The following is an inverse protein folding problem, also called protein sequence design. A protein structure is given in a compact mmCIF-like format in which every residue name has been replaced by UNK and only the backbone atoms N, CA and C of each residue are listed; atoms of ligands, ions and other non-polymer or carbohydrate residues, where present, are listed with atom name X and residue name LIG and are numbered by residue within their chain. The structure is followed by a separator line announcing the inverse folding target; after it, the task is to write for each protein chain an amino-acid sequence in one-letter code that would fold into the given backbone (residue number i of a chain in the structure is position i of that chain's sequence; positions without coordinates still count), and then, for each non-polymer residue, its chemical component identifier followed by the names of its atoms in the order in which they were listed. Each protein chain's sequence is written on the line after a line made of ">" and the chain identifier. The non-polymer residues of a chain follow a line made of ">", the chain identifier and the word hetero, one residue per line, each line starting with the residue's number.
data_IF_158778798663
#
_entry.id   IF_158778798663
#
_cell.length_a   1.000
_cell.length_b   1.000
_cell.length_c   1.000
_cell.angle_alpha   90.00
_cell.angle_beta   90.00
_cell.angle_gamma   90.00
#
_symmetry.space_group_name_H-M   'P 1'
#
loop_
_entity.id
_entity.type
_entity.pdbx_description
1 polymer ?
#
# COMPACT_ATOMS: atom_id res chain seq x y z
N UNK A 1 -15.53 17.76 -2.84
CA UNK A 1 -14.35 18.49 -2.17
C UNK A 1 -12.79 17.96 -3.18
N UNK A 2 -12.22 18.60 -3.82
CA UNK A 2 -11.18 18.56 -4.12
C UNK A 2 -10.10 17.83 -3.74
N UNK A 3 -9.51 16.81 -3.91
CA UNK A 3 -8.03 15.82 -3.37
C UNK A 3 -7.12 17.28 -3.46
N UNK A 4 -6.77 17.37 -2.35
CA UNK A 4 -4.90 17.91 -2.52
C UNK A 4 -3.88 16.71 -3.14
N UNK A 5 -3.14 17.71 -3.98
CA UNK A 5 -1.85 16.75 -4.64
C UNK A 5 -1.03 16.01 -3.88
N UNK A 6 -1.21 16.01 -2.77
CA UNK A 6 -0.86 14.75 -1.73
C UNK A 6 -1.72 13.58 -1.35
N UNK A 7 -2.73 13.96 -1.49
CA UNK A 7 -4.03 12.71 -1.56
C UNK A 7 -4.06 11.76 -2.93
N UNK A 8 -3.82 12.95 -3.72
CA UNK A 8 -3.60 11.70 -5.00
C UNK A 8 -2.29 10.95 -5.19
N UNK A 9 -1.12 11.83 -4.76
CA UNK A 9 0.04 10.69 -4.72
C UNK A 9 0.05 9.78 -3.59
N UNK A 10 -0.32 10.00 -2.59
CA UNK A 10 -1.11 8.66 -1.60
C UNK A 10 -2.00 7.83 -2.71
N UNK A 11 -2.98 7.97 -3.49
CA UNK A 11 -3.61 7.51 -3.56
C UNK A 11 -2.70 6.11 -4.94
N UNK A 12 -2.26 6.75 -5.39
CA UNK A 12 -1.63 6.14 -6.71
C UNK A 12 -0.44 5.45 -5.94
N UNK A 13 0.02 6.00 -5.02
CA UNK A 13 1.35 5.07 -4.36
C UNK A 13 0.83 3.51 -3.67
N UNK A 14 -0.61 3.69 -2.86
CA UNK A 14 -1.27 2.48 -2.30
C UNK A 14 -1.80 1.81 -3.59
N UNK A 15 -2.20 2.41 -4.44
CA UNK A 15 -3.00 1.68 -5.93
C UNK A 15 -1.38 0.57 -6.18
N UNK A 16 -0.45 1.07 -6.51
CA UNK A 16 0.78 0.83 -6.54
C UNK A 16 1.18 -0.48 -5.95
N UNK A 17 1.25 -0.22 -4.69
CA UNK A 17 1.53 -1.40 -3.54
C UNK A 17 0.17 -2.15 -3.11
N UNK A 18 -1.23 -2.40 -3.53
CA UNK A 18 -2.22 -3.24 -3.59
C UNK A 18 -1.53 -4.27 -4.68
N UNK A 19 -1.39 -3.38 -5.87
CA UNK A 19 -1.04 -4.68 -7.36
C UNK A 19 -0.12 -4.99 -6.81
N UNK A 20 1.30 -4.96 -6.13
CA UNK A 20 2.12 -5.29 -6.14
C UNK A 20 1.96 -6.79 -4.72
N UNK A 21 1.25 -6.34 -3.63
CA UNK A 21 1.05 -7.21 -3.10
C UNK A 21 0.21 -8.25 -3.76
N UNK A 22 -0.63 -8.09 -4.48
CA UNK A 22 -1.54 -9.03 -5.18
C UNK A 22 -0.47 -10.28 -6.38
N UNK A 23 -0.12 -9.26 -7.18
CA UNK A 23 1.26 -10.38 -8.08
C UNK A 23 2.21 -10.68 -7.64
N UNK A 24 3.12 -10.23 -6.38
CA UNK A 24 4.16 -10.65 -6.20
C UNK A 24 4.55 -10.89 -4.88
N UNK A 25 5.62 -11.75 -4.52
CA UNK A 25 5.78 -12.17 -3.04
C UNK A 25 6.61 -11.24 -2.76
N UNK A 26 7.04 -10.33 -2.49
CA UNK A 26 7.77 -9.03 -2.16
C UNK A 26 7.38 -8.78 -0.64
N UNK A 27 8.79 -8.37 0.20
CA UNK A 27 8.00 -8.07 1.65
C UNK A 27 7.34 -7.01 1.60
N UNK A 28 6.95 -6.57 2.52
CA UNK A 28 6.25 -5.23 2.90
C UNK A 28 7.19 -4.22 3.20
N UNK A 29 8.01 -4.07 3.45
CA UNK A 29 9.57 -3.35 3.52
C UNK A 29 9.70 -3.30 1.66
N UNK A 30 9.82 -4.37 1.26
CA UNK A 30 10.59 -3.47 0.17
C UNK A 30 9.19 -3.28 -1.34
N UNK A 31 7.95 -3.53 -0.74
CA UNK A 31 6.81 -3.06 -1.35
C UNK A 31 6.86 -1.52 -1.23
N UNK A 32 7.00 -1.01 0.39
CA UNK A 32 6.47 0.12 0.92
C UNK A 32 8.02 1.18 0.61
N UNK A 33 9.10 0.82 -0.01
CA UNK A 33 10.18 1.57 -0.97
C UNK A 33 9.82 1.77 -1.94
N UNK A 34 9.18 0.43 -2.86
CA UNK A 34 8.70 0.44 -3.99
C UNK A 34 8.02 1.60 -4.47
N UNK A 35 6.92 1.61 -3.68
CA UNK A 35 5.84 2.23 -3.30
C UNK A 35 6.15 3.59 -3.20
N UNK A 36 7.46 4.57 -2.80
CA UNK A 36 8.10 5.95 -2.95
C UNK A 36 7.90 5.54 -1.27
N UNK A 37 7.74 5.46 -0.72
CA UNK A 37 7.78 5.89 1.27
C UNK A 37 9.26 5.52 1.08
N UNK A 38 9.76 6.53 1.72
CA UNK A 38 10.93 6.73 3.03
C UNK A 38 11.18 5.66 4.03
N UNK A 39 9.94 5.08 4.48
CA UNK A 39 9.70 4.68 5.69
C UNK A 39 8.82 3.79 6.12
N UNK A 40 8.80 1.87 6.08
CA UNK A 40 7.53 0.75 6.25
C UNK A 40 6.76 1.26 7.19
N UNK A 41 7.16 1.79 8.18
CA UNK A 41 5.96 1.99 9.28
C UNK A 41 5.35 3.38 8.85
N UNK A 42 5.63 4.08 7.93
CA UNK A 42 5.04 5.39 7.59
C UNK A 42 3.79 4.43 5.77
N UNK A 43 4.15 4.00 5.16
CA UNK A 43 3.41 2.82 4.54
C UNK A 43 2.67 2.40 5.20
N UNK A 44 2.81 1.55 6.19
CA UNK A 44 1.75 0.58 6.97
C UNK A 44 0.85 1.48 7.32
N UNK A 45 1.14 2.74 7.85
CA UNK A 45 0.13 3.56 9.01
C UNK A 45 -0.49 3.77 7.75
N UNK A 46 0.09 4.54 6.33
CA UNK A 46 -1.24 5.33 5.53
C UNK A 46 -1.78 4.28 4.30
N UNK A 47 -1.54 2.90 4.67
CA UNK A 47 -1.90 1.60 3.77
C UNK A 47 -2.94 1.20 4.19
N UNK A 48 -3.11 1.11 6.29
CA UNK A 48 -4.41 0.99 6.95
C UNK A 48 -5.22 1.88 6.72
N UNK A 49 -4.95 3.29 7.21
CA UNK A 49 -6.20 4.49 6.89
C UNK A 49 -6.60 4.57 5.67
N UNK A 50 -6.19 4.26 4.61
CA UNK A 50 -6.49 4.38 3.39
C UNK A 50 -7.92 2.63 2.61
N UNK A 51 -6.87 2.04 3.64
CA UNK A 51 -7.63 0.35 2.59
C UNK A 51 -8.31 -0.18 3.95
N UNK A 52 -8.16 0.06 5.17
CA UNK A 52 -8.49 -0.53 6.45
C UNK A 52 -7.87 -1.79 6.83
N UNK A 53 -7.33 -2.42 5.88
CA UNK A 53 -5.92 -3.26 6.50
C UNK A 53 -4.75 -2.93 6.39
N UNK A 54 -3.84 -4.26 6.93
CA UNK A 54 -2.62 -3.92 7.21
C UNK A 54 -2.08 -4.83 5.72
N UNK A 55 -0.91 -3.90 5.20
CA UNK A 55 -0.32 -4.76 3.92
C UNK A 55 -0.68 -6.44 3.53
N UNK A 56 -0.01 -7.34 4.99
CA UNK A 56 0.23 -8.45 5.31
C UNK A 56 -1.38 -9.13 5.29
N UNK A 57 -2.48 -8.02 6.38
CA UNK A 57 -3.64 -8.76 5.54
C UNK A 57 -4.49 -8.70 5.02
N UNK A 58 -4.00 -7.40 3.90
CA UNK A 58 -4.67 -7.23 2.31
C UNK A 58 -4.28 -8.53 1.68
N UNK A 59 -2.95 -8.82 1.33
CA UNK A 59 -2.45 -9.60 0.82
C UNK A 59 -2.88 -11.40 0.82
N UNK A 60 -2.74 -11.83 2.31
CA UNK A 60 -3.45 -13.01 2.75
C UNK A 60 -5.39 -13.06 2.24
N UNK A 61 -5.76 -11.77 1.55
CA UNK A 61 -7.81 -11.94 1.49
C UNK A 61 -7.49 -12.13 0.02
N UNK A 62 -6.62 -12.03 -0.81
CA UNK A 62 -6.20 -12.23 -2.05
C UNK A 62 -6.02 -13.36 -2.78
N UNK A 63 -5.20 -14.10 -1.83
CA UNK A 63 -4.29 -15.48 -1.91
C UNK A 63 -5.07 -16.53 -1.79
N UNK A 64 -6.12 -16.24 -1.47
CA UNK A 64 -7.39 -17.35 -1.06
C UNK A 64 -8.32 -17.23 -1.82
N UNK A 65 -8.25 -16.97 -3.45
CA UNK A 65 -8.95 -17.44 -4.91
C UNK A 65 -8.15 -17.65 -5.43
#
# INVERSE_FOLDING_TARGET
>A
MVKTPMQIINDIRINFAKKQLEITNYSVTDIAYESGYSSPSLFIKTFKKLTSFTPSSYRKHFDQY
#
